data_IF_485073751078
#
_entry.id   IF_485073751078
#
_cell.length_a   1.000
_cell.length_b   1.000
_cell.length_c   1.000
_cell.angle_alpha   90.00
_cell.angle_beta   90.00
_cell.angle_gamma   90.00
#
_symmetry.space_group_name_H-M   'P 1'
#
loop_
_entity.id
_entity.type
_entity.pdbx_description
1 polymer ?
#
# COMPACT_ATOMS: atom_id res chain seq x y z
N UNK A 1 -14.17 -31.52 2.03
CA UNK A 1 -14.15 -30.26 2.57
C UNK A 1 -14.96 -30.12 3.98
N UNK A 2 -14.38 -30.33 4.84
CA UNK A 2 -15.46 -29.62 5.93
C UNK A 2 -15.43 -27.94 6.21
N UNK A 3 -17.07 -27.45 6.18
CA UNK A 3 -17.27 -26.30 6.45
C UNK A 3 -17.29 -26.97 7.72
N UNK A 4 -16.15 -25.78 8.53
CA UNK A 4 -16.57 -24.92 9.58
C UNK A 4 -17.71 -24.11 9.80
N UNK A 5 -18.80 -23.88 10.51
CA UNK A 5 -19.49 -22.96 10.39
C UNK A 5 -19.82 -21.58 11.58
N UNK A 6 -18.34 -22.01 12.55
CA UNK A 6 -17.72 -21.18 13.57
C UNK A 6 -17.11 -19.84 12.38
N UNK A 7 -16.14 -20.25 11.70
CA UNK A 7 -15.33 -19.76 11.52
C UNK A 7 -15.90 -18.54 9.88
N UNK A 8 -17.32 -19.33 9.75
CA UNK A 8 -17.89 -18.02 8.56
C UNK A 8 -18.95 -17.16 9.30
N UNK A 9 -19.61 -17.41 10.57
CA UNK A 9 -20.44 -16.54 11.54
C UNK A 9 -19.52 -15.72 12.35
N UNK A 10 -18.10 -15.72 12.29
CA UNK A 10 -17.33 -14.90 12.88
C UNK A 10 -16.70 -14.08 11.84
N UNK A 11 -16.72 -14.12 10.64
CA UNK A 11 -16.14 -13.45 9.34
C UNK A 11 -17.48 -12.72 9.20
N UNK A 12 -18.97 -13.19 10.07
CA UNK A 12 -20.21 -12.01 9.03
C UNK A 12 -20.26 -11.06 10.20
N UNK A 13 -19.68 -11.13 11.26
CA UNK A 13 -19.71 -10.04 12.17
C UNK A 13 -18.29 -9.41 12.95
N UNK A 14 -17.42 -9.75 11.71
CA UNK A 14 -16.45 -8.86 11.97
C UNK A 14 -15.39 -9.25 13.32
N UNK A 15 -15.93 -10.83 13.86
CA UNK A 15 -15.36 -11.54 14.68
C UNK A 15 -13.82 -11.93 14.00
N UNK A 16 -12.93 -11.25 13.38
CA UNK A 16 -11.92 -12.54 13.41
C UNK A 16 -11.03 -12.96 14.01
N UNK A 17 -10.21 -14.05 13.74
CA UNK A 17 -9.04 -14.23 14.77
C UNK A 17 -8.06 -13.78 15.59
N UNK A 18 -8.02 -12.59 14.84
CA UNK A 18 -7.54 -11.24 15.71
C UNK A 18 -8.14 -9.83 15.99
N UNK A 19 -8.10 -9.71 17.31
CA UNK A 19 -8.98 -8.21 17.66
C UNK A 19 -8.55 -7.40 16.78
N UNK A 20 -9.22 -6.03 16.50
CA UNK A 20 -8.49 -4.75 15.63
C UNK A 20 -9.61 -3.95 16.92
N UNK A 21 -8.77 -2.90 16.80
CA UNK A 21 -9.33 -1.68 17.86
C UNK A 21 -9.08 -0.15 16.84
N UNK A 22 -10.18 1.05 17.36
CA UNK A 22 -9.97 2.59 16.72
C UNK A 22 -8.75 2.78 17.74
N UNK A 23 -7.48 3.54 17.53
CA UNK A 23 -6.76 4.19 18.09
C UNK A 23 -6.08 5.54 17.81
N UNK A 24 -6.47 5.98 18.55
CA UNK A 24 -5.85 7.62 18.31
C UNK A 24 -5.12 8.13 17.83
N UNK A 25 -4.56 8.30 16.76
CA UNK A 25 -2.83 8.85 16.61
C UNK A 25 -2.45 9.95 17.09
N UNK A 26 -1.16 10.00 18.04
CA UNK A 26 -0.58 11.45 18.50
C UNK A 26 -0.17 12.23 17.38
N UNK A 27 -0.38 11.49 16.37
CA UNK A 27 0.27 12.71 14.91
C UNK A 27 -0.70 13.25 14.35
N UNK A 28 -1.73 12.75 14.34
CA UNK A 28 -2.88 13.76 13.23
C UNK A 28 -3.93 14.07 14.34
N UNK A 29 -4.37 13.21 15.55
CA UNK A 29 -5.29 12.97 16.08
C UNK A 29 -6.51 12.48 15.53
N UNK A 30 -6.43 11.95 14.44
CA UNK A 30 -6.90 10.80 13.71
C UNK A 30 -7.22 9.30 14.23
N UNK A 31 -8.69 8.83 14.57
CA UNK A 31 -8.98 7.15 14.90
C UNK A 31 -8.47 6.49 13.64
N UNK A 32 -7.78 5.15 13.87
CA UNK A 32 -7.10 4.17 13.08
C UNK A 32 -7.25 3.00 13.64
N UNK A 33 -8.13 2.29 12.48
CA UNK A 33 -8.41 0.69 12.70
C UNK A 33 -6.96 -0.17 12.73
N UNK A 34 -6.32 -0.68 14.28
CA UNK A 34 -5.21 -1.26 14.08
C UNK A 34 -5.06 -3.12 14.89
N UNK A 35 -4.34 -3.59 15.06
CA UNK A 35 -4.60 -4.60 16.06
C UNK A 35 -4.70 -4.46 17.29
N UNK A 36 -5.17 -5.31 17.82
CA UNK A 36 -5.07 -4.77 19.90
C UNK A 36 -4.11 -5.70 20.57
N UNK A 37 -3.28 -5.36 20.42
CA UNK A 37 -1.76 -5.34 20.61
C UNK A 37 -1.18 -4.28 21.66
N UNK A 38 -0.15 -4.56 22.26
CA UNK A 38 0.20 -3.74 23.71
C UNK A 38 0.99 -2.54 22.76
N UNK A 39 1.58 -2.22 21.43
CA UNK A 39 2.21 -1.53 20.89
C UNK A 39 0.99 -0.63 19.77
N UNK A 40 -0.35 -0.88 20.22
CA UNK A 40 -1.30 -0.15 19.00
C UNK A 40 -1.26 1.16 18.97
N UNK A 41 -0.60 2.12 19.72
CA UNK A 41 -0.33 3.75 19.73
C UNK A 41 0.37 3.62 18.49
N UNK A 42 1.81 3.32 18.75
CA UNK A 42 2.70 2.94 17.88
C UNK A 42 2.06 2.50 16.01
N UNK A 43 1.66 1.63 16.29
CA UNK A 43 0.88 0.84 14.92
C UNK A 43 -0.38 2.31 14.47
N UNK A 44 -1.01 2.67 15.07
CA UNK A 44 -1.72 4.13 15.26
C UNK A 44 -1.27 5.15 14.49
N UNK A 45 0.22 5.42 15.21
CA UNK A 45 0.90 6.75 14.65
C UNK A 45 1.90 6.30 13.27
N UNK A 46 2.10 5.11 13.13
CA UNK A 46 3.15 4.69 11.95
C UNK A 46 1.87 4.59 10.55
N UNK A 47 0.61 4.15 10.50
CA UNK A 47 -0.37 4.32 9.30
C UNK A 47 -0.35 6.24 9.63
N UNK A 48 -0.46 6.94 10.84
CA UNK A 48 -0.83 8.31 10.13
C UNK A 48 0.54 9.00 9.55
N UNK A 49 1.95 8.86 9.49
CA UNK A 49 2.93 9.15 9.31
C UNK A 49 2.91 8.32 7.61
N UNK A 50 2.54 7.40 7.36
CA UNK A 50 2.28 6.76 6.20
C UNK A 50 0.97 7.68 5.10
N UNK A 51 0.13 7.65 5.60
CA UNK A 51 -0.59 8.79 5.11
C UNK A 51 -0.44 9.98 4.73
N UNK A 52 0.23 10.98 5.97
CA UNK A 52 0.50 11.88 5.81
C UNK A 52 2.11 12.30 4.62
N UNK A 53 2.17 11.15 4.69
CA UNK A 53 3.52 11.27 3.51
C UNK A 53 2.88 10.64 2.54
N UNK A 54 2.28 9.84 1.76
CA UNK A 54 1.32 9.33 0.82
C UNK A 54 0.39 10.84 -0.13
N UNK A 55 -0.09 11.75 1.15
CA UNK A 55 -1.19 12.77 1.03
C UNK A 55 0.22 14.11 0.30
N UNK A 56 1.14 14.00 0.73
CA UNK A 56 2.39 14.99 0.57
C UNK A 56 2.64 14.61 -1.00
N UNK A 57 3.01 13.89 -1.37
CA UNK A 57 3.56 13.05 -2.14
C UNK A 57 2.32 12.85 -3.61
N UNK A 58 1.15 12.77 -3.08
CA UNK A 58 0.18 13.06 -3.97
C UNK A 58 -0.06 14.66 -4.32
N UNK A 59 0.26 15.44 -3.59
CA UNK A 59 0.23 16.78 -3.76
C UNK A 59 1.71 17.64 -4.54
N UNK A 60 2.72 16.91 -3.80
CA UNK A 60 3.73 17.02 -5.15
C UNK A 60 3.65 16.43 -6.68
N UNK A 61 2.73 15.31 -6.80
CA UNK A 61 2.84 15.31 -7.97
C UNK A 61 1.47 15.73 -9.33
N UNK A 62 0.51 16.11 -8.08
CA UNK A 62 -0.74 17.14 -8.41
C UNK A 62 -0.25 18.49 -9.30
N UNK A 63 0.86 18.84 -8.49
CA UNK A 63 1.53 19.96 -8.76
C UNK A 63 3.05 19.99 -10.23
N UNK A 64 3.82 19.24 -9.70
CA UNK A 64 4.64 18.94 -10.54
C UNK A 64 4.11 18.43 -12.28
N UNK A 65 3.10 17.69 -12.36
CA UNK A 65 2.76 16.95 -13.84
C UNK A 65 1.35 17.14 -13.82
N UNK A 66 0.46 17.47 -13.83
CA UNK A 66 -1.24 18.30 -13.67
C UNK A 66 -1.75 17.38 -15.23
N UNK A 67 -1.01 17.78 -15.94
CA UNK A 67 -0.82 17.05 -17.54
C UNK A 67 -0.85 15.51 -17.70
N UNK A 68 -0.27 15.17 -16.77
CA UNK A 68 -0.06 13.32 -16.76
C UNK A 68 -1.39 12.53 -16.54
N UNK A 69 -1.50 11.54 -17.84
CA UNK A 69 -2.92 10.84 -17.49
C UNK A 69 -3.40 9.64 -16.51
N UNK A 70 -1.75 9.76 -15.29
CA UNK A 70 -2.01 8.99 -14.33
C UNK A 70 -2.83 10.12 -13.29
N UNK A 71 -2.51 11.63 -13.17
CA UNK A 71 -2.84 12.63 -12.16
C UNK A 71 -4.46 12.21 -11.80
N UNK A 72 -5.65 12.19 -12.92
CA UNK A 72 -6.56 11.67 -13.54
C UNK A 72 -7.22 10.46 -12.58
N UNK A 73 -6.25 9.08 -12.54
CA UNK A 73 -6.49 8.12 -11.85
C UNK A 73 -6.14 8.65 -10.39
N UNK A 74 -5.03 9.13 -10.14
CA UNK A 74 -4.83 9.56 -8.62
C UNK A 74 -5.87 10.61 -7.85
N UNK A 75 -6.02 11.42 -8.53
CA UNK A 75 -6.57 12.49 -7.76
C UNK A 75 -8.53 11.60 -7.40
N UNK A 76 -8.89 10.92 -8.58
CA UNK A 76 -10.35 9.71 -8.62
C UNK A 76 -10.17 8.80 -7.41
N UNK A 77 -9.13 8.07 -7.27
CA UNK A 77 -8.83 6.69 -6.50
C UNK A 77 -8.17 7.00 -5.20
N UNK A 78 -7.25 7.70 -5.15
CA UNK A 78 -6.31 7.85 -3.69
C UNK A 78 -7.16 9.23 -3.05
N UNK A 79 -7.65 9.07 -1.60
CA UNK A 79 -8.05 9.93 -0.40
C UNK A 79 -7.19 9.99 0.48
N UNK A 80 -7.17 10.77 1.15
CA UNK A 80 -5.74 10.98 1.91
C UNK A 80 -7.07 10.90 3.80
N UNK A 81 -8.10 10.36 3.52
CA UNK A 81 -8.81 10.07 4.78
C UNK A 81 -8.32 9.28 5.70
N UNK A 82 -8.51 9.42 7.13
CA UNK A 82 -7.83 8.52 7.60
C UNK A 82 -8.65 7.16 7.97
N UNK A 83 -10.00 7.01 8.02
CA UNK A 83 -10.65 6.04 7.66
C UNK A 83 -10.74 5.28 6.24
N UNK A 84 -9.36 5.14 5.63
CA UNK A 84 -9.53 5.06 4.39
C UNK A 84 -8.10 3.67 4.75
N UNK A 85 -7.25 3.75 6.01
CA UNK A 85 -6.21 3.25 6.42
C UNK A 85 -6.38 2.47 7.20
N UNK A 86 -5.56 1.09 7.45
CA UNK A 86 -6.26 -0.10 8.25
C UNK A 86 -5.08 -0.93 8.30
N UNK A 87 -4.45 -1.41 9.34
CA UNK A 87 -3.72 -2.25 10.02
C UNK A 87 -4.35 -3.78 8.96
N UNK A 88 -3.76 -4.61 8.48
CA UNK A 88 -3.91 -5.88 7.38
C UNK A 88 -3.98 -6.78 8.92
N UNK A 89 -4.65 -7.86 9.42
CA UNK A 89 -4.89 -8.50 9.48
C UNK A 89 -4.04 -9.94 9.17
N UNK A 90 -3.29 -10.96 10.06
CA UNK A 90 -2.81 -12.23 9.45
C UNK A 90 -3.72 -13.08 9.08
N UNK A 91 -4.99 -13.09 9.16
CA UNK A 91 -6.08 -13.82 8.52
C UNK A 91 -6.42 -13.23 7.48
N UNK A 92 -5.93 -11.94 6.81
CA UNK A 92 -6.32 -11.69 5.54
C UNK A 92 -5.59 -11.68 3.96
N UNK A 93 -6.22 -12.32 3.01
CA UNK A 93 -5.98 -13.41 2.31
C UNK A 93 -4.73 -12.42 1.69
N UNK A 94 -4.05 -11.37 1.37
CA UNK A 94 -3.34 -10.53 0.89
C UNK A 94 -2.41 -9.91 2.07
N UNK A 95 -1.09 -9.64 2.25
CA UNK A 95 -0.49 -9.03 3.42
C UNK A 95 -0.56 -7.16 3.75
N UNK A 96 -0.67 -6.75 1.85
CA UNK A 96 -1.06 -5.47 2.26
C UNK A 96 -1.89 -4.87 0.65
N UNK A 97 -2.42 -4.53 0.81
CA UNK A 97 -3.46 -4.62 -0.33
C UNK A 97 -4.39 -3.13 -0.48
N UNK A 98 -4.54 -2.76 -1.76
CA UNK A 98 -5.79 -1.63 -1.90
C UNK A 98 -7.44 -2.38 -1.94
N UNK A 99 -8.12 -2.01 -1.58
CA UNK A 99 -9.93 -2.08 -2.15
C UNK A 99 -9.79 -1.36 -3.51
N UNK A 100 -10.71 -1.74 -4.17
CA UNK A 100 -10.98 -0.82 -5.27
C UNK A 100 -10.79 0.49 -5.98
N UNK A 101 -9.07 0.14 -5.91
CA UNK A 101 -7.81 1.20 -6.48
C UNK A 101 -8.14 1.98 -5.57
N UNK A 102 -8.27 1.77 -3.97
CA UNK A 102 -8.24 3.10 -2.92
C UNK A 102 -9.33 3.40 -2.32
N UNK A 103 -10.59 2.87 -2.38
CA UNK A 103 -10.90 2.93 -1.26
C UNK A 103 -11.08 2.58 0.05
N UNK A 104 -9.91 1.72 0.10
CA UNK A 104 -9.46 1.30 1.37
C UNK A 104 -7.83 1.00 0.75
N UNK A 105 -6.69 1.05 1.94
CA UNK A 105 -5.11 0.84 2.13
C UNK A 105 -4.97 -0.03 2.94
N UNK A 106 -5.17 -1.09 3.32
CA UNK A 106 -4.87 -2.36 4.17
C UNK A 106 -2.96 -2.60 4.60
N UNK A 107 -2.62 -2.12 4.85
CA UNK A 107 -1.26 -2.56 4.92
C UNK A 107 -0.47 -3.40 6.52
N UNK A 108 0.01 -4.31 5.93
CA UNK A 108 0.54 -4.76 6.76
C UNK A 108 1.85 -4.37 7.61
N UNK A 109 1.79 -4.17 9.09
CA UNK A 109 2.07 -3.07 10.12
C UNK A 109 3.03 -3.93 11.15
N UNK A 110 3.35 -5.42 10.83
CA UNK A 110 3.67 -6.58 11.82
C UNK A 110 4.76 -7.37 11.19
N UNK A 111 5.53 -8.07 11.60
CA UNK A 111 6.07 -8.96 11.10
C UNK A 111 4.79 -10.49 11.49
N UNK A 112 5.25 -11.27 10.56
CA UNK A 112 4.06 -12.77 10.49
C UNK A 112 4.98 -13.66 10.59
N UNK A 113 6.00 -14.18 11.20
CA UNK A 113 6.70 -14.98 11.55
C UNK A 113 6.85 -15.77 12.98
N UNK A 114 6.80 -17.28 13.02
CA UNK A 114 6.16 -17.67 14.69
C UNK A 114 6.93 -16.94 15.62
N UNK A 115 5.96 -16.07 16.53
CA UNK A 115 6.56 -15.40 17.72
C UNK A 115 7.30 -14.33 17.67
N UNK A 116 7.15 -13.77 16.56
CA UNK A 116 7.69 -12.31 15.74
C UNK A 116 6.55 -11.29 15.37
N UNK A 117 5.77 -10.55 16.03
CA UNK A 117 4.78 -9.80 15.32
C UNK A 117 5.07 -8.27 15.89
N UNK A 118 6.90 -7.84 16.06
CA UNK A 118 7.03 -6.38 16.13
C UNK A 118 6.80 -5.65 14.94
N UNK A 119 6.79 -4.73 15.21
CA UNK A 119 6.52 -3.65 13.91
C UNK A 119 7.57 -3.32 13.03
N UNK A 120 7.04 -3.38 11.75
CA UNK A 120 8.08 -3.23 10.47
C UNK A 120 8.65 -1.99 10.38
N UNK A 121 9.46 -1.47 9.97
CA UNK A 121 10.43 -0.15 9.81
C UNK A 121 9.21 0.54 9.21
N UNK A 122 9.46 1.84 8.99
CA UNK A 122 8.25 3.23 8.26
C UNK A 122 8.82 2.90 7.39
N UNK A 123 10.04 2.86 6.50
CA UNK A 123 10.59 2.79 5.26
C UNK A 123 10.61 1.29 4.57
N UNK A 124 10.28 0.56 4.91
CA UNK A 124 9.85 -0.56 4.65
C UNK A 124 8.15 -0.32 4.09
N UNK A 125 7.78 -0.09 4.95
CA UNK A 125 5.88 -0.15 4.78
C UNK A 125 5.83 1.38 4.06
N UNK A 126 6.68 1.99 3.96
CA UNK A 126 6.49 3.29 2.87
C UNK A 126 6.45 2.91 1.29
N UNK A 127 7.57 1.74 1.27
CA UNK A 127 7.89 1.29 0.12
C UNK A 127 6.48 0.64 -0.61
N UNK A 128 5.95 -0.10 0.33
CA UNK A 128 4.78 -0.94 0.37
C UNK A 128 4.04 -0.23 -0.18
N UNK A 129 3.55 0.42 0.71
CA UNK A 129 2.37 2.06 0.37
C UNK A 129 2.39 2.83 -0.86
N UNK A 130 3.81 2.96 -1.29
CA UNK A 130 3.86 3.60 -2.27
C UNK A 130 3.66 2.44 -3.80
N UNK A 131 4.30 1.17 -3.16
CA UNK A 131 3.51 0.00 -4.74
C UNK A 131 1.57 0.39 -4.70
N UNK A 132 1.05 -0.07 -3.48
CA UNK A 132 -0.15 0.27 -3.97
C UNK A 132 -0.81 1.29 -4.39
N UNK A 133 -0.06 2.46 -3.87
CA UNK A 133 -0.65 3.71 -4.92
C UNK A 133 -0.38 3.52 -6.22
N UNK A 134 0.89 2.93 -6.66
CA UNK A 134 1.11 2.72 -8.18
C UNK A 134 -0.11 1.86 -8.77
N UNK A 135 -0.71 1.05 -7.63
CA UNK A 135 -2.14 0.07 -8.47
C UNK A 135 -3.28 1.21 -8.73
N UNK A 136 -3.41 2.42 -8.15
CA UNK A 136 -3.64 3.31 -7.89
C UNK A 136 -4.31 4.18 -9.25
N UNK A 137 -2.75 4.51 -10.09
CA UNK A 137 -2.38 5.41 -10.94
C UNK A 137 -2.62 4.48 -12.36
N UNK A 138 -2.37 2.97 -11.91
CA UNK A 138 -2.58 2.35 -13.12
C UNK A 138 -3.58 2.17 -13.43
N UNK A 139 -3.89 1.96 -14.46
CA UNK A 139 -5.33 1.49 -15.84
C UNK A 139 -5.45 0.09 -15.61
N UNK A 140 -4.49 -0.66 -15.65
CA UNK A 140 -4.52 -1.58 -15.71
C UNK A 140 -4.31 -2.87 -14.47
N UNK A 141 -4.58 -4.12 -14.53
CA UNK A 141 -5.11 -5.14 -13.59
C UNK A 141 -3.53 -5.67 -13.49
N UNK A 142 -3.00 -6.09 -12.05
CA UNK A 142 -1.94 -6.56 -11.86
C UNK A 142 -0.34 -5.96 -11.77
N UNK A 143 0.61 -6.86 -12.87
CA UNK A 143 1.98 -5.73 -12.11
C UNK A 143 2.65 -6.21 -13.68
N UNK A 144 1.68 -5.50 -14.59
CA UNK A 144 2.11 -5.27 -16.00
C UNK A 144 3.25 -4.55 -16.13
N UNK A 145 4.02 -4.29 -17.28
CA UNK A 145 5.04 -3.76 -17.36
C UNK A 145 4.85 -1.59 -16.99
N UNK A 146 3.37 -1.45 -17.24
CA UNK A 146 2.82 -0.27 -16.70
C UNK A 146 2.71 0.23 -15.44
N UNK A 147 2.36 -0.85 -14.58
CA UNK A 147 2.74 -0.48 -13.61
C UNK A 147 3.79 -0.68 -12.67
N UNK A 148 4.73 -1.36 -13.22
CA UNK A 148 6.40 -1.07 -13.09
C UNK A 148 6.86 -0.02 -13.60
N UNK A 149 6.26 0.93 -14.34
CA UNK A 149 7.07 2.22 -14.84
C UNK A 149 6.16 2.80 -13.64
N UNK A 150 5.40 3.09 -13.48
CA UNK A 150 4.49 4.02 -12.65
C UNK A 150 4.90 3.98 -11.69
N UNK A 151 5.31 2.61 -10.64
CA UNK A 151 5.60 2.77 -9.56
C UNK A 151 7.22 2.55 -9.99
N UNK A 152 8.39 2.84 -10.34
CA UNK A 152 9.55 3.41 -10.45
C UNK A 152 9.36 4.70 -10.22
N UNK A 153 8.71 5.35 -11.26
CA UNK A 153 8.35 6.92 -11.33
C UNK A 153 7.82 7.15 -9.88
N UNK A 154 6.64 7.07 -9.23
CA UNK A 154 6.71 7.37 -8.00
C UNK A 154 7.65 7.30 -6.76
N UNK A 155 8.44 6.36 -7.11
CA UNK A 155 9.40 5.89 -6.01
C UNK A 155 10.40 7.49 -6.16
N UNK A 156 10.78 7.34 -7.62
CA UNK A 156 11.74 8.46 -7.96
C UNK A 156 11.04 9.85 -6.82
N UNK A 157 10.36 9.94 -7.51
CA UNK A 157 9.31 11.53 -6.85
C UNK A 157 9.37 11.40 -5.48
N UNK A 158 8.94 10.28 -4.67
CA UNK A 158 8.74 10.53 -3.41
C UNK A 158 10.69 10.62 -2.92
N UNK A 159 11.11 9.94 -3.68
CA UNK A 159 12.99 10.29 -3.21
C UNK A 159 12.88 11.37 -3.83
N UNK A 160 12.28 12.78 -4.37
CA UNK A 160 12.85 13.73 -4.79
C UNK A 160 12.39 14.63 -3.34
N UNK A 161 11.48 14.23 -2.75
CA UNK A 161 10.51 15.23 -1.46
C UNK A 161 10.99 14.72 -0.76
N UNK A 162 11.87 13.84 -0.51
CA UNK A 162 12.36 13.13 0.66
C UNK A 162 11.75 12.18 1.57
N UNK A 163 10.37 12.09 0.88
CA UNK A 163 9.37 10.83 1.75
C UNK A 163 10.05 9.61 2.01
N UNK A 164 10.71 8.79 0.71
CA UNK A 164 11.13 8.15 1.01
C UNK A 164 13.00 7.91 0.44
N UNK A 165 13.56 6.67 0.91
CA UNK A 165 15.31 6.62 1.29
C UNK A 165 14.98 5.77 -0.12
N UNK A 166 15.68 5.41 -1.47
CA UNK A 166 15.85 3.87 -2.26
C UNK A 166 17.00 3.23 -0.89
N UNK A 167 16.36 1.73 -1.02
CA UNK A 167 17.26 0.58 -0.55
C UNK A 167 17.49 -0.52 -1.62
N UNK A 168 18.76 -0.55 -1.58
CA UNK A 168 19.33 -1.75 -2.27
C UNK A 168 18.89 -3.30 -1.48
N UNK A 169 17.14 -3.30 -2.02
CA UNK A 169 16.31 -4.48 -1.63
C UNK A 169 17.84 -5.97 -2.04
N UNK A 170 18.18 -5.81 -3.31
CA UNK A 170 18.67 -6.74 -3.89
C UNK A 170 19.75 -6.93 -3.35
N UNK A 171 21.13 -6.24 -3.08
CA UNK A 171 21.95 -6.03 -1.98
C UNK A 171 21.52 -6.93 -0.11
N UNK A 172 20.37 -6.38 0.16
CA UNK A 172 20.06 -6.49 1.55
C UNK A 172 18.78 -6.63 1.68
N UNK A 173 18.22 -8.06 1.02
CA UNK A 173 16.58 -8.44 1.19
C UNK A 173 16.74 -8.29 2.33
N UNK A 174 15.15 -7.25 2.20
CA UNK A 174 14.09 -6.72 4.08
C UNK A 174 13.11 -8.02 4.19
N UNK A 175 12.91 -8.54 5.12
CA UNK A 175 11.53 -9.35 5.64
C UNK A 175 10.47 -8.24 5.89
N UNK A 176 9.54 -8.51 5.34
CA UNK A 176 8.02 -7.94 5.46
C UNK A 176 7.22 -9.00 5.57
N UNK A 177 6.15 -9.32 6.86
CA UNK A 177 5.28 -10.17 7.14
C UNK A 177 5.11 -11.21 6.47
N UNK A 178 5.90 -12.00 7.03
CA UNK A 178 6.51 -13.29 6.31
C UNK A 178 7.35 -13.69 4.56
N UNK A 179 7.31 -12.45 4.33
CA UNK A 179 8.18 -13.24 2.91
C UNK A 179 9.31 -11.79 2.84
N UNK A 180 10.38 -12.01 1.76
CA UNK A 180 10.79 -10.77 1.39
C UNK A 180 10.95 -9.86 0.30
N UNK A 181 11.20 -8.82 0.62
CA UNK A 181 11.64 -7.86 -0.44
C UNK A 181 13.17 -7.40 -1.32
N UNK A 182 12.94 -8.26 -2.10
CA UNK A 182 14.60 -8.79 -2.81
C UNK A 182 15.14 -7.93 -3.47
N UNK A 183 14.06 -6.61 -4.25
CA UNK A 183 14.72 -5.83 -5.51
C UNK A 183 13.28 -4.74 -5.55
N UNK A 184 13.43 -3.90 -6.04
CA UNK A 184 12.80 -2.59 -6.27
C UNK A 184 12.86 -2.14 -7.87
N UNK A 185 11.84 -1.65 -8.55
CA UNK A 185 11.82 -0.80 -10.27
C UNK A 185 12.88 0.60 -10.20
N UNK A 186 13.64 0.35 -11.18
CA UNK A 186 14.49 1.12 -10.83
C UNK A 186 13.81 2.23 -12.40
N UNK A 187 13.59 3.42 -12.07
CA UNK A 187 13.24 4.70 -12.93
C UNK A 187 13.50 4.89 -14.38
N UNK A 188 13.51 4.88 -15.73
CA UNK A 188 13.78 5.41 -16.51
C UNK A 188 13.21 5.57 -17.47
N UNK A 189 13.58 6.94 -17.62
CA UNK A 189 13.47 8.07 -18.39
C UNK A 189 12.67 7.89 -20.01
N UNK A 190 13.37 7.21 -20.43
CA UNK A 190 13.03 6.90 -21.46
C UNK A 190 11.61 6.33 -21.86
N UNK A 191 11.39 4.84 -21.39
CA UNK A 191 10.10 4.45 -21.13
C UNK A 191 8.71 5.40 -20.64
N UNK A 192 9.03 6.77 -20.52
CA UNK A 192 7.98 7.82 -19.83
C UNK A 192 6.96 8.03 -21.38
N UNK A 193 7.77 7.89 -22.64
CA UNK A 193 7.56 8.41 -24.25
C UNK A 193 6.29 7.06 -24.88
N UNK A 194 6.72 5.64 -24.42
CA UNK A 194 5.73 4.59 -23.99
C UNK A 194 4.19 4.90 -23.45
N UNK A 195 3.99 6.07 -22.25
CA UNK A 195 2.76 5.54 -21.52
C UNK A 195 1.93 6.30 -22.42
N UNK A 196 2.26 7.38 -23.25
CA UNK A 196 1.11 7.98 -24.26
C UNK A 196 0.15 7.03 -25.08
N UNK A 197 1.11 6.05 -25.51
CA UNK A 197 0.25 5.07 -26.14
C UNK A 197 -0.08 3.84 -25.54
N UNK A 198 -0.26 3.18 -24.14
CA UNK A 198 -0.87 2.29 -23.48
C UNK A 198 -2.50 2.88 -22.66
N UNK A 199 -2.47 3.88 -22.77
CA UNK A 199 -3.46 4.61 -22.23
C UNK A 199 -4.63 4.84 -22.80
N UNK A 200 -4.23 4.42 -24.52
CA UNK A 200 -5.68 4.27 -25.20
C UNK A 200 -6.27 3.48 -25.67
N UNK A 201 -5.88 1.96 -25.16
CA UNK A 201 -6.69 0.99 -25.16
C UNK A 201 -6.63 -0.04 -23.97
N UNK A 202 -7.29 -0.37 -23.18
CA UNK A 202 -8.12 -1.36 -22.45
C UNK A 202 -9.30 -0.45 -21.88
N UNK A 203 -10.48 -0.78 -22.51
CA UNK A 203 -11.88 -1.00 -21.69
C UNK A 203 -12.24 -2.19 -21.46
N UNK A 204 -12.38 -2.98 -19.88
CA UNK A 204 -12.95 -3.58 -19.25
C UNK A 204 -12.57 -3.88 -17.90
N UNK A 205 -12.77 -3.59 -16.46
CA UNK A 205 -12.73 -3.65 -15.35
C UNK A 205 -13.25 -5.35 -14.70
N UNK A 206 -12.38 -6.05 -14.04
CA UNK A 206 -12.60 -6.66 -12.77
C UNK A 206 -11.18 -6.56 -12.23
N UNK A 207 -11.07 -6.33 -10.81
CA UNK A 207 -10.16 -6.34 -10.29
C UNK A 207 -9.98 -7.71 -8.97
N UNK A 208 -8.61 -8.28 -9.22
CA UNK A 208 -8.44 -9.19 -8.54
C UNK A 208 -6.99 -8.97 -7.80
N UNK A 209 -6.05 -8.75 -6.77
CA UNK A 209 -5.40 -9.11 -5.69
C UNK A 209 -3.79 -9.21 -6.30
N UNK A 210 -3.18 -8.49 -5.62
CA UNK A 210 -1.67 -8.58 -5.25
C UNK A 210 -1.37 -10.15 -5.39
N UNK A 211 -0.56 -10.53 -6.49
CA UNK A 211 0.44 -11.93 -6.71
C UNK A 211 1.44 -11.06 -5.99
N UNK A 212 2.12 -12.02 -5.00
CA UNK A 212 3.30 -11.61 -4.83
C UNK A 212 4.41 -10.42 -5.70
N UNK A 213 5.01 -9.83 -4.15
CA UNK A 213 6.11 -9.08 -4.76
C UNK A 213 7.47 -10.09 -4.81
N UNK A 214 7.49 -10.59 -6.33
CA UNK A 214 8.94 -11.30 -6.38
C UNK A 214 9.38 -10.43 -7.27
#
# INVERSE_FOLDING_TARGET
>A
MNFNPVNGIKKLFGLGQYQTVYVKSTIDNKDYLVRDLPDKQEAANLLAHIRIKLNNLKIHLESKFPDKPQMKQLMNNFKADANRFYESTPDADLTSYSVNKGESIHLCLRQREKGDESLVKEEVIMFVAIHEMSHMITKTIGHGQDFWNNFAWILKEAETIGIYKSYDFKAQPVKYCGMSITDQPTYNPSLEEGFKNSYRTSKDGTDLSIGSIG
#
